data_IF_137498703726
#
_entry.id   IF_137498703726
#
_cell.length_a   1.000
_cell.length_b   1.000
_cell.length_c   1.000
_cell.angle_alpha   90.00
_cell.angle_beta   90.00
_cell.angle_gamma   90.00
#
_symmetry.space_group_name_H-M   'P 1'
#
loop_
_entity.id
_entity.type
_entity.pdbx_description
1 polymer ?
#
# COMPACT_ATOMS: atom_id res chain seq x y z
N UNK A 1 7.67 13.90 -15.53
CA UNK A 1 8.46 13.40 -14.44
C UNK A 1 7.73 13.85 -13.14
N UNK A 2 7.35 12.98 -12.27
CA UNK A 2 7.09 12.36 -11.33
C UNK A 2 6.37 14.03 -10.61
N UNK A 3 4.60 13.37 -9.94
CA UNK A 3 4.25 14.03 -8.70
C UNK A 3 3.45 12.27 -8.15
N UNK A 4 4.72 11.95 -7.57
CA UNK A 4 3.84 10.64 -6.31
C UNK A 4 3.35 11.35 -5.27
N UNK A 5 1.81 11.39 -4.85
CA UNK A 5 1.16 12.22 -4.26
C UNK A 5 1.74 11.76 -3.05
N UNK A 6 2.47 12.90 -2.21
CA UNK A 6 3.84 12.76 -1.52
C UNK A 6 2.71 11.85 0.00
N UNK A 7 3.59 10.63 0.31
CA UNK A 7 3.17 9.92 1.26
C UNK A 7 3.55 11.00 2.16
N UNK A 8 2.60 11.36 3.04
CA UNK A 8 2.76 12.53 3.82
C UNK A 8 3.58 12.47 5.07
N UNK A 9 3.96 11.06 5.03
CA UNK A 9 5.24 11.12 5.81
C UNK A 9 6.55 9.59 5.44
N UNK A 10 7.68 10.19 5.04
CA UNK A 10 8.53 9.63 4.27
C UNK A 10 8.92 8.18 5.19
N UNK A 11 9.10 6.99 4.66
CA UNK A 11 9.28 5.77 5.41
C UNK A 11 10.53 5.17 6.24
N UNK A 12 11.18 6.16 5.51
CA UNK A 12 12.26 6.66 7.28
C UNK A 12 11.80 6.89 8.34
N UNK A 13 11.05 7.79 8.13
CA UNK A 13 10.84 8.73 9.83
C UNK A 13 9.43 7.27 10.17
N UNK A 14 8.80 6.53 9.65
CA UNK A 14 8.27 5.62 10.26
C UNK A 14 9.05 4.72 10.82
N UNK A 15 10.07 4.09 10.15
CA UNK A 15 10.86 3.37 10.11
C UNK A 15 11.38 4.02 11.68
N UNK A 16 11.85 5.19 12.04
CA UNK A 16 12.47 5.83 13.05
C UNK A 16 11.59 6.12 14.35
N UNK A 17 10.19 5.83 14.02
CA UNK A 17 8.94 6.10 14.73
C UNK A 17 9.12 4.63 16.20
N UNK A 18 8.87 3.44 14.71
CA UNK A 18 8.63 2.25 15.07
C UNK A 18 9.77 2.02 16.21
N UNK A 19 11.02 1.95 15.80
CA UNK A 19 12.56 1.99 16.63
C UNK A 19 12.27 2.87 17.95
N UNK A 20 11.74 4.23 17.76
CA UNK A 20 11.92 4.90 19.38
C UNK A 20 10.83 4.39 20.09
N UNK A 21 9.18 4.00 19.68
CA UNK A 21 8.49 3.23 20.39
C UNK A 21 9.32 2.44 21.43
N UNK A 22 9.72 1.10 20.11
CA UNK A 22 10.61 0.04 21.12
C UNK A 22 11.07 0.16 22.25
N UNK A 23 12.50 1.36 21.95
CA UNK A 23 13.21 1.56 22.88
C UNK A 23 12.41 2.24 24.29
N UNK A 24 11.60 3.32 23.98
CA UNK A 24 10.47 3.93 25.20
C UNK A 24 9.63 2.91 25.51
N UNK A 25 9.39 1.94 25.06
CA UNK A 25 8.57 0.97 26.02
C UNK A 25 8.88 0.36 26.93
N UNK A 26 10.39 0.10 27.38
CA UNK A 26 10.51 -0.14 28.78
C UNK A 26 10.80 0.88 30.20
N UNK A 27 10.53 2.38 29.53
CA UNK A 27 10.95 3.13 30.10
C UNK A 27 9.40 3.63 30.62
N UNK A 28 8.46 3.55 29.70
CA UNK A 28 7.12 4.34 29.89
C UNK A 28 6.03 3.33 30.46
N UNK A 29 5.46 4.23 31.83
CA UNK A 29 4.27 2.86 32.39
C UNK A 29 2.83 2.58 30.78
N UNK A 30 2.93 2.62 30.19
CA UNK A 30 2.26 2.39 29.21
C UNK A 30 2.36 2.46 27.89
N UNK A 31 2.28 1.47 26.96
CA UNK A 31 2.59 1.69 25.03
C UNK A 31 2.22 3.16 24.68
N UNK A 32 1.26 3.34 25.06
CA UNK A 32 0.54 4.58 24.34
C UNK A 32 0.97 5.60 24.57
N UNK A 33 1.52 5.95 26.31
CA UNK A 33 2.50 7.14 26.54
C UNK A 33 3.67 7.01 25.61
N UNK A 34 4.48 5.74 24.90
CA UNK A 34 5.41 5.65 24.72
C UNK A 34 4.85 6.60 22.92
N UNK A 35 4.25 6.30 22.41
CA UNK A 35 3.48 6.24 21.16
C UNK A 35 3.32 8.66 21.30
N UNK A 36 2.27 8.31 22.07
CA UNK A 36 2.34 9.61 22.30
C UNK A 36 3.85 10.38 22.65
N UNK A 37 4.32 10.05 23.40
CA UNK A 37 6.03 11.32 23.03
C UNK A 37 6.47 11.03 22.01
N UNK A 38 6.45 9.71 21.35
CA UNK A 38 7.22 10.08 19.48
C UNK A 38 6.33 11.00 19.26
N UNK A 39 5.11 10.50 18.60
CA UNK A 39 4.32 11.47 18.43
C UNK A 39 4.82 13.11 17.93
N UNK A 40 5.04 13.53 19.45
CA UNK A 40 4.96 14.72 20.00
C UNK A 40 6.83 15.15 19.40
N UNK A 41 8.03 14.21 20.00
CA UNK A 41 9.37 14.33 19.23
C UNK A 41 9.29 14.15 17.96
N UNK A 42 8.83 13.53 16.98
CA UNK A 42 8.44 13.55 15.66
C UNK A 42 7.71 14.64 14.69
N UNK A 43 7.09 14.96 15.55
CA UNK A 43 5.87 16.59 14.86
C UNK A 43 5.09 15.49 13.73
N UNK A 44 4.74 14.28 14.40
CA UNK A 44 3.48 13.54 14.00
C UNK A 44 2.52 13.77 14.19
N UNK A 45 1.30 13.90 13.94
CA UNK A 45 0.09 14.58 14.32
C UNK A 45 -0.51 13.83 15.64
N UNK A 46 -0.57 12.20 15.28
CA UNK A 46 -1.22 11.71 16.39
C UNK A 46 -0.22 11.00 16.96
N UNK A 47 -0.71 10.07 18.17
CA UNK A 47 -0.36 8.96 19.10
C UNK A 47 -0.78 7.47 17.96
N UNK A 48 -2.48 7.66 17.66
CA UNK A 48 -2.78 6.78 16.89
C UNK A 48 -2.46 6.49 15.53
N UNK A 49 -1.69 7.74 14.91
CA UNK A 49 -1.04 7.28 13.44
C UNK A 49 0.46 6.41 13.83
N UNK A 50 1.23 6.88 15.07
CA UNK A 50 2.88 6.20 15.33
C UNK A 50 2.15 4.86 15.40
N UNK A 51 0.80 4.40 16.20
CA UNK A 51 0.31 2.89 16.50
C UNK A 51 0.20 2.55 15.45
N UNK A 52 -0.68 3.22 14.44
CA UNK A 52 -0.76 2.49 12.45
C UNK A 52 0.78 1.72 12.07
N UNK A 53 1.70 2.81 12.22
CA UNK A 53 3.03 2.30 12.06
C UNK A 53 3.51 1.10 12.61
N UNK A 54 3.63 0.79 14.20
CA UNK A 54 3.63 0.20 15.09
C UNK A 54 3.21 -1.38 14.49
N UNK A 55 2.24 -1.18 14.38
CA UNK A 55 0.86 -2.10 14.30
C UNK A 55 1.17 -3.07 12.77
N UNK A 56 1.85 -2.18 12.11
CA UNK A 56 2.19 -2.84 10.58
C UNK A 56 3.60 -3.21 10.70
N UNK A 57 4.33 -2.31 11.56
CA UNK A 57 5.58 -3.49 11.65
C UNK A 57 5.82 -4.60 12.20
N UNK A 58 4.99 -4.79 13.17
CA UNK A 58 4.45 -5.86 14.22
C UNK A 58 3.87 -7.07 13.11
N UNK A 59 3.02 -6.66 11.98
CA UNK A 59 2.56 -7.95 11.05
C UNK A 59 3.31 -8.28 10.11
N UNK A 60 4.21 -6.87 9.54
CA UNK A 60 5.68 -7.74 8.35
C UNK A 60 6.42 -8.33 9.07
N UNK A 61 6.72 -8.03 10.63
CA UNK A 61 7.67 -8.88 11.31
C UNK A 61 7.20 -10.43 11.24
N UNK A 62 5.66 -10.59 11.50
CA UNK A 62 5.22 -11.85 11.81
C UNK A 62 4.43 -12.12 13.46
N UNK A 63 4.63 -11.03 13.77
CA UNK A 63 4.46 -10.74 15.61
C UNK A 63 2.94 -10.38 15.45
N UNK A 64 1.84 -10.07 14.80
CA UNK A 64 0.77 -9.83 14.83
C UNK A 64 0.35 -10.13 13.82
N UNK A 65 -1.08 -11.19 13.52
CA UNK A 65 -1.99 -11.59 12.27
C UNK A 65 -2.33 -10.14 11.79
N UNK A 66 -2.22 -10.41 10.38
CA UNK A 66 -2.85 -9.15 9.25
C UNK A 66 -2.20 -9.37 8.24
N UNK A 67 -2.35 -8.48 7.52
CA UNK A 67 -1.84 -8.12 5.82
C UNK A 67 -0.31 -7.56 5.72
N UNK A 68 0.33 -8.29 5.28
CA UNK A 68 1.98 -7.38 5.17
C UNK A 68 1.42 -6.39 4.22
N UNK A 69 3.11 -5.35 4.07
CA UNK A 69 3.33 -4.38 3.30
C UNK A 69 3.46 -4.70 1.96
N UNK A 70 3.96 -5.89 1.86
CA UNK A 70 4.86 -6.54 0.88
C UNK A 70 3.35 -7.70 -0.10
N UNK A 71 2.64 -8.23 1.06
CA UNK A 71 1.35 -8.67 0.15
C UNK A 71 0.48 -7.60 -0.62
N UNK A 72 0.40 -6.80 0.52
CA UNK A 72 -0.47 -5.48 0.02
C UNK A 72 0.08 -5.06 -1.61
N UNK A 73 1.81 -4.98 -1.54
CA UNK A 73 2.06 -4.32 -2.92
C UNK A 73 1.78 -5.19 -4.24
N UNK A 74 2.37 -6.61 -3.86
CA UNK A 74 1.74 -7.85 -4.95
C UNK A 74 0.69 -7.69 -5.19
N UNK A 75 -0.58 -7.87 -4.34
CA UNK A 75 -2.00 -7.35 -4.52
C UNK A 75 -1.81 -6.45 -5.79
N UNK A 76 -1.58 -5.37 -5.27
CA UNK A 76 -1.62 -4.37 -6.30
C UNK A 76 -1.23 -3.79 -7.48
N UNK A 77 0.49 -4.86 -7.53
CA UNK A 77 0.56 -4.70 -9.03
C UNK A 77 -0.14 -6.13 -9.44
N UNK A 78 -0.68 -7.31 -8.77
CA UNK A 78 -1.19 -7.95 -9.99
C UNK A 78 -2.51 -7.25 -10.30
N UNK A 79 -3.13 -6.60 -9.62
CA UNK A 79 -4.51 -5.74 -9.69
C UNK A 79 -4.58 -5.21 -11.00
N UNK A 80 -3.46 -4.61 -10.85
CA UNK A 80 -3.20 -3.26 -11.82
C UNK A 80 -3.36 -4.50 -13.53
N UNK A 81 -2.42 -5.63 -13.34
CA UNK A 81 -1.75 -6.39 -14.21
C UNK A 81 -3.15 -6.68 -14.90
N UNK A 82 -3.85 -7.26 -13.99
CA UNK A 82 -5.41 -7.74 -14.27
C UNK A 82 -6.47 -6.81 -15.13
N UNK A 83 -6.25 -6.16 -14.82
CA UNK A 83 -7.09 -4.82 -15.01
C UNK A 83 -6.38 -4.14 -16.80
N UNK A 84 -5.02 -4.34 -17.12
CA UNK A 84 -4.33 -4.05 -18.06
C UNK A 84 -4.76 -5.09 -19.10
N UNK A 85 -4.56 -6.15 -18.68
CA UNK A 85 -4.60 -7.35 -19.84
C UNK A 85 -6.69 -7.67 -20.00
N UNK A 86 -7.51 -7.49 -19.30
CA UNK A 86 -8.70 -7.15 -19.20
C UNK A 86 -8.98 -6.54 -20.32
N UNK A 87 -8.40 -5.28 -20.14
CA UNK A 87 -8.21 -4.10 -21.41
C UNK A 87 -8.05 -4.62 -22.67
N UNK A 88 -6.80 -5.19 -23.11
CA UNK A 88 -6.19 -5.38 -23.94
C UNK A 88 -7.35 -6.86 -24.58
N UNK A 89 -7.70 -7.50 -23.89
CA UNK A 89 -8.31 -8.75 -24.33
C UNK A 89 -9.98 -8.23 -24.93
N UNK A 90 -10.34 -6.78 -24.18
CA UNK A 90 -11.61 -6.16 -24.73
C UNK A 90 -11.32 -5.50 -25.96
N UNK A 91 -10.52 -5.67 -25.93
CA UNK A 91 -9.68 -4.65 -27.23
C UNK A 91 -9.77 -5.67 -28.46
N UNK A 92 -9.16 -6.46 -28.59
CA UNK A 92 -9.02 -8.06 -29.57
C UNK A 92 -10.54 -8.58 -29.52
N UNK A 93 -11.44 -8.99 -28.69
CA UNK A 93 -12.59 -8.89 -28.83
C UNK A 93 -13.64 -7.92 -29.85
N UNK A 94 -13.16 -6.77 -29.34
CA UNK A 94 -14.09 -5.95 -30.15
C UNK A 94 -13.28 -6.02 -32.14
N UNK A 95 -12.06 -6.19 -31.83
CA UNK A 95 -11.34 -5.96 -33.41
C UNK A 95 -12.03 -7.18 -34.43
N UNK A 96 -11.83 -8.67 -33.34
CA UNK A 96 -12.24 -9.88 -33.94
C UNK A 96 -14.01 -10.09 -34.30
N UNK A 97 -14.68 -9.26 -33.77
CA UNK A 97 -16.11 -8.70 -33.91
C UNK A 97 -16.28 -7.90 -35.20
N UNK A 98 -15.50 -7.00 -35.29
CA UNK A 98 -15.07 -6.09 -36.57
C UNK A 98 -14.97 -6.65 -37.44
N UNK A 99 -13.87 -7.35 -37.95
CA UNK A 99 -13.13 -8.33 -38.92
C UNK A 99 -14.22 -9.57 -39.62
N UNK A 100 -14.68 -10.61 -38.19
CA UNK A 100 -15.95 -11.24 -38.37
C UNK A 100 -17.23 -10.61 -39.08
N UNK A 101 -17.69 -9.24 -38.93
CA UNK A 101 -18.44 -8.72 -39.44
C UNK A 101 -18.29 -8.17 -40.97
N UNK A 102 -17.25 -7.91 -40.87
CA UNK A 102 -16.66 -7.42 -42.72
C UNK A 102 -16.20 -8.35 -43.52
N UNK A 103 -16.13 -9.75 -43.48
CA UNK A 103 -16.11 -11.04 -43.74
C UNK A 103 -17.15 -11.75 -44.28
N UNK A 104 -18.09 -11.23 -43.55
CA UNK A 104 -20.09 -11.99 -43.72
C UNK A 104 -20.33 -11.04 -44.54
N UNK A 105 -19.75 -10.23 -45.49
CA UNK A 105 -20.50 -8.78 -46.10
C UNK A 105 -19.87 -9.69 -47.64
N UNK A 106 -20.81 -10.21 -48.48
CA UNK A 106 -20.44 -10.44 -49.75
C UNK A 106 -19.75 -9.17 -50.67
N UNK A 107 -18.44 -8.97 -50.81
CA UNK A 107 -18.05 -7.97 -52.01
C UNK A 107 -19.11 -7.94 -52.85
N UNK A 108 -19.47 -6.51 -53.07
CA UNK A 108 -20.39 -5.98 -54.09
C UNK A 108 -19.38 -5.68 -55.02
#
# INVERSE_FOLDING_TARGET
MGSKSSRRYPDELKVRAVQMVADLRSETVSEWEAMGRVADLLGVGTAETVRKWVRQAEIDAGSRAGQTSEESEVLRKLRRENAELKRANAILKAASVFFAAELDRPSQ
#
